data_IF_681878492603
#
_entry.id   IF_681878492603
#
_cell.length_a   1.000
_cell.length_b   1.000
_cell.length_c   1.000
_cell.angle_alpha   90.00
_cell.angle_beta   90.00
_cell.angle_gamma   90.00
#
_symmetry.space_group_name_H-M   'P 1'
#
loop_
_entity.id
_entity.type
_entity.pdbx_description
1 polymer ?
#
# COMPACT_ATOMS: atom_id res chain seq x y z
N UNK A 1 10.00 10.74 -3.85
CA UNK A 1 10.03 9.51 -3.22
C UNK A 1 9.23 9.69 -2.30
N UNK A 2 7.81 8.24 -1.71
CA UNK A 2 7.13 8.54 -0.72
C UNK A 2 7.05 7.54 -0.05
N UNK A 3 7.06 7.16 1.07
CA UNK A 3 7.01 5.84 1.31
C UNK A 3 5.45 5.82 1.94
N UNK A 4 4.29 4.53 1.88
CA UNK A 4 3.00 4.67 1.82
C UNK A 4 3.34 3.18 2.77
N UNK A 5 2.88 4.36 4.04
CA UNK A 5 2.31 2.72 5.06
C UNK A 5 0.78 2.96 5.64
N UNK A 6 0.57 1.58 5.10
CA UNK A 6 -0.88 0.92 5.62
C UNK A 6 -1.36 0.17 6.52
N UNK A 7 -2.11 0.46 7.26
CA UNK A 7 -2.91 -0.66 8.65
C UNK A 7 -4.08 -1.45 7.90
N UNK A 8 -4.47 -2.68 7.23
CA UNK A 8 -5.50 -3.09 7.32
C UNK A 8 -5.92 -4.06 7.99
N UNK A 9 -6.62 -4.51 8.15
CA UNK A 9 -7.33 -5.98 8.36
C UNK A 9 -6.97 -7.49 7.47
N UNK A 10 -6.49 -8.61 8.12
CA UNK A 10 -5.67 -9.40 7.74
C UNK A 10 -6.69 -9.60 5.80
N UNK A 11 -8.20 -9.80 5.83
CA UNK A 11 -9.26 -10.26 5.23
C UNK A 11 -8.85 -9.36 3.47
N UNK A 12 -8.44 -8.35 4.46
CA UNK A 12 -8.38 -7.32 3.02
C UNK A 12 -7.03 -7.16 2.39
N UNK A 13 -5.66 -8.20 2.58
CA UNK A 13 -4.55 -8.45 1.86
C UNK A 13 -5.28 -8.63 -0.09
N UNK A 14 -5.28 -9.33 -0.19
CA UNK A 14 -6.22 -9.96 -1.58
C UNK A 14 -6.38 -8.80 -2.32
N UNK A 15 -7.71 -8.07 -1.82
CA UNK A 15 -8.40 -6.78 -2.12
C UNK A 15 -7.15 -5.54 -2.79
N UNK A 16 -6.71 -5.43 -1.73
CA UNK A 16 -5.16 -4.18 -1.79
C UNK A 16 -4.15 -4.65 -2.88
N UNK A 17 -3.72 -6.09 -2.73
CA UNK A 17 -2.59 -6.61 -3.76
C UNK A 17 -2.96 -6.34 -5.15
N UNK A 18 -4.53 -6.54 -5.36
CA UNK A 18 -5.06 -6.42 -7.13
C UNK A 18 -5.10 -5.35 -7.24
N UNK A 19 -5.61 -4.38 -6.12
CA UNK A 19 -5.65 -2.69 -6.60
C UNK A 19 -4.62 -1.97 -6.67
N UNK A 20 -3.19 -2.51 -5.98
CA UNK A 20 -1.78 -2.14 -6.49
C UNK A 20 -1.55 -2.43 -7.94
N UNK A 21 -1.57 -3.85 -8.10
CA UNK A 21 -1.45 -4.11 -9.55
C UNK A 21 -2.26 -3.57 -10.69
N UNK A 22 -3.22 -3.22 -10.50
CA UNK A 22 -4.07 -2.82 -11.50
C UNK A 22 -3.15 -1.27 -11.88
N UNK A 23 -2.51 -0.43 -10.52
CA UNK A 23 -1.82 0.86 -10.70
C UNK A 23 -0.19 1.00 -10.72
N UNK A 24 -0.23 -0.89 -11.09
CA UNK A 24 1.20 -1.46 -11.98
C UNK A 24 2.69 -1.12 -10.75
N UNK A 25 1.91 -0.96 -9.66
CA UNK A 25 2.88 -1.45 -8.17
C UNK A 25 3.07 -2.92 -7.94
N UNK A 26 4.30 -3.75 -8.10
CA UNK A 26 4.23 -4.64 -8.06
C UNK A 26 5.75 -5.10 -7.13
N UNK A 27 5.95 -4.25 -6.27
CA UNK A 27 6.68 -4.36 -4.93
C UNK A 27 5.87 -3.83 -3.60
N UNK A 28 5.65 -4.73 -3.06
CA UNK A 28 5.28 -4.55 -1.66
C UNK A 28 5.61 -5.42 -0.62
N UNK A 29 5.92 -4.79 0.64
CA UNK A 29 6.43 -5.53 2.33
C UNK A 29 5.14 -5.47 2.98
N UNK A 30 5.23 -6.97 3.53
CA UNK A 30 3.88 -7.04 4.21
C UNK A 30 4.68 -7.62 5.32
N UNK A 31 3.91 -6.76 6.44
CA UNK A 31 4.26 -7.24 7.98
C UNK A 31 3.35 -7.34 9.14
N UNK A 32 3.26 -8.71 9.88
CA UNK A 32 2.37 -8.88 10.25
C UNK A 32 2.58 -7.79 11.85
N UNK A 33 1.11 -7.36 12.19
CA UNK A 33 1.00 -6.70 13.43
C UNK A 33 -0.03 -6.73 14.56
N UNK A 34 -0.01 -6.35 15.18
CA UNK A 34 -1.01 -6.33 15.80
C UNK A 34 -1.28 -5.35 16.92
N UNK A 35 -2.30 -4.74 16.56
CA UNK A 35 -2.83 -3.51 16.98
C UNK A 35 -4.24 -3.15 17.95
N UNK A 36 -3.78 -2.42 19.30
CA UNK A 36 -5.09 -2.06 19.84
C UNK A 36 -5.40 -0.71 19.28
N UNK A 37 -6.85 -0.38 19.90
CA UNK A 37 -7.27 0.62 19.62
C UNK A 37 -8.71 1.06 19.83
N UNK A 38 -9.64 1.94 19.11
CA UNK A 38 -11.14 2.37 20.05
C UNK A 38 -11.76 1.16 19.79
N UNK A 39 -11.66 0.01 18.67
CA UNK A 39 -12.60 -1.25 19.57
C UNK A 39 -12.26 -1.57 20.79
N UNK A 40 -13.51 -1.64 21.56
CA UNK A 40 -13.51 -1.79 23.05
C UNK A 40 -12.05 -3.42 23.04
N UNK A 41 -11.33 -3.42 23.52
CA UNK A 41 -10.52 -4.93 23.92
C UNK A 41 -11.95 -5.31 25.07
N UNK A 42 -12.18 -7.08 24.54
CA UNK A 42 -12.96 -7.56 25.38
C UNK A 42 -12.08 -7.60 26.16
N UNK A 43 -12.68 -7.50 28.13
CA UNK A 43 -11.64 -8.12 29.31
C UNK A 43 -12.54 -9.48 29.60
N UNK A 44 -11.50 -10.85 28.76
CA UNK A 44 -12.14 -12.05 29.10
C UNK A 44 -11.52 -11.84 30.69
N UNK A 45 -12.06 -12.44 32.11
CA UNK A 45 -11.31 -12.92 33.23
C UNK A 45 -10.93 -14.50 33.07
N UNK A 46 -10.19 -14.87 32.93
CA UNK A 46 -9.89 -16.50 32.90
C UNK A 46 -9.07 -16.71 34.16
N UNK A 47 -9.33 -17.49 35.12
CA UNK A 47 -9.51 -17.82 36.54
C UNK A 47 -8.68 -16.65 37.46
N UNK A 48 -9.48 -15.66 37.15
CA UNK A 48 -9.17 -14.32 38.53
C UNK A 48 -7.80 -14.07 38.13
N UNK A 49 -6.72 -13.98 36.98
CA UNK A 49 -6.14 -13.12 36.43
C UNK A 49 -6.50 -12.36 35.36
N UNK A 50 -6.45 -11.28 35.36
CA UNK A 50 -6.61 -10.56 34.39
C UNK A 50 -5.96 -10.66 32.69
N UNK A 51 -6.13 -11.36 31.64
CA UNK A 51 -4.78 -11.69 30.61
C UNK A 51 -5.96 -10.30 29.76
N UNK A 52 -5.65 -9.35 29.60
CA UNK A 52 -6.56 -8.35 28.40
C UNK A 52 -5.39 -9.15 27.28
N UNK A 53 -6.09 -9.60 26.20
CA UNK A 53 -5.90 -9.95 25.06
C UNK A 53 -6.61 -8.67 24.49
N UNK A 54 -5.75 -7.81 24.16
CA UNK A 54 -5.96 -6.23 23.81
C UNK A 54 -5.33 -6.49 22.41
N UNK A 55 -5.04 -7.29 21.41
CA UNK A 55 -4.27 -7.14 20.13
C UNK A 55 -5.18 -7.60 19.23
N UNK A 56 -5.64 -7.08 18.31
CA UNK A 56 -6.55 -7.89 17.29
C UNK A 56 -5.33 -7.85 16.38
N UNK A 57 -5.35 -9.41 15.34
CA UNK A 57 -4.22 -9.08 14.51
C UNK A 57 -4.56 -8.04 13.25
N UNK A 58 -3.79 -7.46 12.67
CA UNK A 58 -3.38 -6.23 11.81
C UNK A 58 -2.32 -6.87 10.85
N UNK A 59 -2.39 -6.16 9.61
CA UNK A 59 -1.45 -6.65 8.55
C UNK A 59 -0.68 -5.01 7.48
N UNK A 60 0.40 -4.54 8.32
CA UNK A 60 0.59 -3.32 8.04
C UNK A 60 1.51 -3.80 6.42
N UNK A 61 1.30 -3.04 5.37
CA UNK A 61 1.44 -3.37 4.38
C UNK A 61 2.09 -1.48 3.93
N UNK A 62 3.23 -2.04 3.48
CA UNK A 62 4.83 -0.56 3.23
C UNK A 62 4.75 -0.51 1.47
N UNK A 63 4.68 0.51 0.94
CA UNK A 63 4.83 0.61 -0.09
C UNK A 63 5.92 1.89 -0.82
N UNK A 64 6.93 1.28 -1.72
CA UNK A 64 7.85 3.08 -1.58
C UNK A 64 7.94 3.29 -3.14
N UNK A 65 6.81 4.17 -2.92
CA UNK A 65 6.92 5.12 -4.51
C UNK A 65 7.86 5.84 -5.27
N UNK A 66 8.59 6.33 -6.34
CA UNK A 66 8.78 7.25 -6.64
C UNK A 66 7.89 8.55 -6.54
N UNK A 67 7.90 9.41 -6.83
CA UNK A 67 6.95 10.74 -7.46
C UNK A 67 7.24 10.89 -9.09
N UNK A 68 5.40 10.52 -9.58
CA UNK A 68 5.92 10.54 -10.67
C UNK A 68 6.77 11.77 -11.31
N UNK A 69 7.28 11.17 -12.76
CA UNK A 69 7.82 12.39 -12.91
C UNK A 69 7.22 13.23 -13.52
N UNK A 70 7.22 14.35 -13.07
CA UNK A 70 6.15 15.89 -13.48
C UNK A 70 6.21 15.93 -15.01
N UNK A 71 5.24 15.43 -15.48
CA UNK A 71 5.29 15.18 -17.27
C UNK A 71 5.67 16.60 -17.72
N UNK A 72 7.10 16.99 -18.35
CA UNK A 72 7.81 17.79 -19.01
C UNK A 72 6.53 17.71 -20.27
N UNK A 73 5.72 18.96 -20.35
CA UNK A 73 4.85 19.11 -21.48
C UNK A 73 5.47 18.75 -22.88
N UNK A 74 5.01 17.19 -23.10
CA UNK A 74 5.68 17.11 -24.52
C UNK A 74 4.79 18.28 -25.75
N UNK A 75 5.48 19.15 -25.85
CA UNK A 75 5.33 20.26 -26.65
C UNK A 75 6.00 18.87 -27.54
N UNK A 76 5.04 18.33 -29.22
CA UNK A 76 5.54 17.94 -29.90
C UNK A 76 5.65 18.44 -31.31
N UNK A 77 6.09 18.72 -32.60
CA UNK A 77 6.58 19.56 -33.28
C UNK A 77 6.88 18.78 -34.33
N UNK A 78 6.11 18.28 -35.43
CA UNK A 78 5.85 16.92 -36.13
C UNK A 78 7.31 17.10 -36.86
N UNK A 79 6.83 15.18 -37.44
CA UNK A 79 8.37 14.65 -37.86
C UNK A 79 8.25 15.46 -39.27
N UNK A 80 9.55 15.47 -39.55
CA UNK A 80 10.11 16.29 -40.66
C UNK A 80 9.41 15.67 -41.99
N UNK A 81 9.79 16.20 -43.12
CA UNK A 81 9.37 15.35 -44.44
C UNK A 81 10.68 15.23 -45.21
N UNK A 82 10.57 13.91 -45.45
CA UNK A 82 11.17 12.97 -46.26
C UNK A 82 11.91 13.89 -47.21
N UNK A 83 13.20 13.75 -47.29
CA UNK A 83 13.98 13.57 -48.55
C UNK A 83 15.37 12.61 -49.02
N UNK A 84 14.69 12.10 -49.91
CA UNK A 84 15.45 11.52 -50.54
C UNK A 84 16.23 12.27 -51.84
N UNK A 85 17.56 12.63 -51.38
CA UNK A 85 18.40 12.67 -52.44
C UNK A 85 18.90 11.52 -53.28
N UNK A 86 18.09 11.26 -54.35
CA UNK A 86 18.58 10.20 -55.61
C UNK A 86 17.80 10.44 -56.52
#
# INVERSE_FOLDING_TARGET
>A
MKKIEAIIKPFKLDEVKEALHDVGIQGITVLEAKGFGRQKGHTELYRGAEYVVDFLPKVKIEVVIEDPPRTRCRCHPERGPDRPHR
#
